data_IF_854557031936
#
_entry.id   IF_854557031936
#
_cell.length_a   1.000
_cell.length_b   1.000
_cell.length_c   1.000
_cell.angle_alpha   90.00
_cell.angle_beta   90.00
_cell.angle_gamma   90.00
#
_symmetry.space_group_name_H-M   'P 1'
#
loop_
_entity.id
_entity.type
_entity.pdbx_description
1 polymer ?
#
# COMPACT_ATOMS: atom_id res chain seq x y z
N UNK A 1 46.77 -21.85 -3.75
CA UNK A 1 45.20 -22.77 -4.33
C UNK A 1 45.15 -21.12 -6.04
N UNK A 2 44.99 -22.45 -6.69
CA UNK A 2 45.06 -21.71 -8.19
C UNK A 2 43.61 -21.38 -8.86
N UNK A 3 43.51 -19.78 -8.83
CA UNK A 3 42.16 -19.71 -9.11
C UNK A 3 41.35 -20.12 -10.53
N UNK A 4 42.20 -20.26 -11.20
CA UNK A 4 42.12 -20.90 -13.13
C UNK A 4 41.60 -22.59 -12.77
N UNK A 5 42.00 -23.52 -12.27
CA UNK A 5 41.26 -24.56 -11.63
C UNK A 5 40.10 -24.48 -10.79
N UNK A 6 39.72 -23.62 -9.92
CA UNK A 6 38.39 -23.33 -9.36
C UNK A 6 37.39 -22.74 -9.98
N UNK A 7 38.23 -22.22 -11.26
CA UNK A 7 36.75 -21.53 -12.54
C UNK A 7 36.74 -23.16 -13.08
N UNK A 8 37.54 -23.60 -13.95
CA UNK A 8 37.33 -24.87 -14.35
C UNK A 8 36.40 -25.70 -14.06
N UNK A 9 36.69 -26.24 -12.57
CA UNK A 9 36.09 -27.02 -11.95
C UNK A 9 34.32 -26.41 -11.61
N UNK A 10 34.49 -24.99 -11.51
CA UNK A 10 33.18 -25.01 -11.12
C UNK A 10 32.05 -24.63 -12.14
N UNK A 11 32.65 -24.40 -13.70
CA UNK A 11 32.50 -24.43 -14.82
C UNK A 11 31.62 -26.04 -15.48
N UNK A 12 32.43 -27.07 -15.19
CA UNK A 12 31.96 -28.57 -15.23
C UNK A 12 30.71 -28.67 -14.45
N UNK A 13 30.68 -28.21 -13.36
CA UNK A 13 29.66 -28.52 -12.08
C UNK A 13 28.29 -27.77 -12.87
N UNK A 14 28.55 -27.00 -13.20
CA UNK A 14 27.35 -26.17 -14.05
C UNK A 14 26.60 -26.87 -14.93
N UNK A 15 27.18 -27.06 -16.18
CA UNK A 15 26.70 -28.10 -17.49
C UNK A 15 26.88 -29.28 -16.98
N UNK A 16 26.64 -29.74 -15.66
CA UNK A 16 26.09 -31.19 -15.03
C UNK A 16 24.53 -31.07 -14.50
N UNK A 17 24.26 -29.83 -14.09
CA UNK A 17 23.33 -29.97 -13.04
C UNK A 17 22.13 -29.53 -14.06
N UNK A 18 21.62 -30.20 -14.44
CA UNK A 18 20.11 -29.99 -15.37
C UNK A 18 19.27 -29.40 -14.32
N UNK A 19 18.55 -28.52 -14.62
CA UNK A 19 17.64 -27.65 -14.20
C UNK A 19 16.95 -28.12 -13.76
N UNK A 20 16.24 -29.45 -14.25
CA UNK A 20 15.20 -30.61 -13.15
C UNK A 20 15.71 -31.11 -11.90
N UNK A 21 17.02 -31.50 -12.27
CA UNK A 21 17.65 -32.27 -10.65
C UNK A 21 17.22 -30.71 -9.67
N UNK A 22 17.55 -29.87 -9.43
CA UNK A 22 17.41 -28.51 -8.51
C UNK A 22 15.84 -28.55 -8.52
N UNK A 23 14.54 -28.35 -9.52
CA UNK A 23 13.00 -28.36 -8.92
C UNK A 23 12.77 -29.67 -7.91
N UNK A 24 13.32 -30.78 -8.51
CA UNK A 24 13.63 -32.25 -7.50
C UNK A 24 13.62 -32.21 -6.09
N UNK A 25 14.87 -31.75 -6.65
CA UNK A 25 15.31 -31.08 -5.10
C UNK A 25 14.88 -30.72 -4.10
N UNK A 26 14.31 -29.47 -4.58
CA UNK A 26 13.51 -28.38 -3.59
C UNK A 26 12.41 -29.10 -3.22
N UNK A 27 11.40 -29.49 -4.53
CA UNK A 27 10.10 -30.43 -4.32
C UNK A 27 10.37 -31.80 -3.15
N UNK A 28 11.69 -32.37 -2.99
CA UNK A 28 11.81 -33.28 -2.24
C UNK A 28 12.11 -32.47 -0.40
N UNK A 29 12.40 -31.78 -0.56
CA UNK A 29 13.20 -31.03 0.62
C UNK A 29 11.67 -30.13 1.36
N UNK A 30 11.03 -29.57 0.76
CA UNK A 30 9.64 -29.24 1.14
C UNK A 30 9.10 -30.24 1.52
N UNK A 31 9.06 -31.34 0.29
CA UNK A 31 8.05 -32.91 1.23
C UNK A 31 8.55 -33.33 2.42
N UNK A 32 9.97 -33.09 2.58
CA UNK A 32 10.26 -33.69 4.10
C UNK A 32 10.09 -33.19 5.14
N UNK A 33 10.06 -31.32 5.26
CA UNK A 33 10.19 -30.54 5.93
C UNK A 33 8.00 -30.79 6.73
N UNK A 34 7.71 -30.71 5.01
CA UNK A 34 6.18 -30.94 5.84
C UNK A 34 5.91 -32.72 6.20
N UNK A 35 6.42 -33.20 6.26
CA UNK A 35 6.27 -34.63 7.19
C UNK A 35 6.73 -34.59 8.37
N UNK A 36 7.88 -34.05 8.73
CA UNK A 36 8.52 -33.60 9.98
C UNK A 36 7.70 -33.19 10.84
N UNK A 37 7.00 -32.27 10.63
CA UNK A 37 5.67 -31.22 11.05
C UNK A 37 4.56 -31.83 11.52
N UNK A 38 3.96 -32.32 10.78
CA UNK A 38 2.81 -33.58 10.79
C UNK A 38 3.66 -34.62 12.09
N UNK A 39 4.35 -35.06 12.33
CA UNK A 39 4.65 -35.90 13.72
C UNK A 39 4.72 -35.16 15.24
N UNK A 40 4.76 -33.70 14.80
CA UNK A 40 5.34 -32.79 16.30
C UNK A 40 4.03 -32.54 16.96
N UNK A 41 2.76 -32.51 15.77
CA UNK A 41 1.44 -31.95 16.32
C UNK A 41 0.86 -32.91 16.88
N UNK A 42 0.66 -34.21 17.11
CA UNK A 42 -0.24 -35.16 17.33
C UNK A 42 0.75 -35.35 18.75
N UNK A 43 1.51 -34.73 19.62
CA UNK A 43 1.75 -34.46 21.20
C UNK A 43 0.92 -33.64 22.08
N UNK A 44 0.22 -32.76 21.41
CA UNK A 44 -0.07 -31.50 22.37
C UNK A 44 -1.30 -31.22 22.55
N UNK A 45 -2.04 -31.94 22.56
CA UNK A 45 -3.62 -31.66 22.64
C UNK A 45 -4.48 -32.29 24.04
N UNK A 46 -3.66 -32.56 25.41
CA UNK A 46 -4.36 -32.33 26.68
C UNK A 46 -4.39 -31.19 27.93
N UNK A 47 -5.50 -31.16 27.83
CA UNK A 47 -5.95 -30.39 29.82
C UNK A 47 -5.63 -29.34 29.76
N UNK A 48 -6.88 -28.68 30.66
CA UNK A 48 -7.04 -27.50 31.37
C UNK A 48 -8.24 -26.55 30.96
N UNK A 49 -9.58 -26.40 30.63
CA UNK A 49 -10.66 -26.54 31.92
C UNK A 49 -10.34 -24.70 32.57
N UNK A 50 -11.84 -24.19 32.01
CA UNK A 50 -12.40 -23.04 33.60
C UNK A 50 -12.89 -22.00 33.29
N UNK A 51 -14.33 -22.03 33.58
CA UNK A 51 -15.57 -21.34 33.83
C UNK A 51 -14.84 -19.85 34.12
N UNK A 52 -15.68 -18.49 33.50
CA UNK A 52 -16.55 -17.60 34.44
C UNK A 52 -16.90 -16.41 33.14
N UNK A 53 -18.09 -16.35 33.69
CA UNK A 53 -18.88 -15.48 32.77
C UNK A 53 -19.15 -13.95 33.94
N UNK A 54 -19.31 -13.17 32.72
CA UNK A 54 -20.37 -11.77 33.06
C UNK A 54 -20.82 -11.56 31.76
N UNK A 55 -22.12 -11.10 32.36
CA UNK A 55 -23.06 -10.59 31.34
C UNK A 55 -23.01 -9.27 31.38
N UNK A 56 -23.52 -8.46 29.63
CA UNK A 56 -24.15 -7.59 29.22
C UNK A 56 -24.99 -8.10 28.55
N UNK A 57 -26.54 -7.87 29.12
CA UNK A 57 -27.78 -8.06 27.99
C UNK A 57 -27.99 -6.70 27.77
N UNK A 58 -27.58 -6.20 26.55
CA UNK A 58 -27.56 -5.29 25.91
C UNK A 58 -29.11 -5.01 25.63
N UNK A 59 -30.12 -4.04 25.80
CA UNK A 59 -31.52 -3.67 25.70
C UNK A 59 -31.09 -3.57 24.17
N UNK A 60 -32.03 -4.35 23.37
CA UNK A 60 -32.36 -4.19 21.66
C UNK A 60 -32.98 -3.51 21.74
N UNK A 61 -33.26 -2.12 21.59
CA UNK A 61 -34.55 -1.17 20.92
C UNK A 61 -34.65 -1.60 19.90
N UNK A 62 -35.88 -2.43 18.92
CA UNK A 62 -36.15 -2.18 17.93
C UNK A 62 -37.10 -1.14 17.20
N UNK A 63 -36.00 -0.07 17.03
CA UNK A 63 -36.46 1.46 16.03
C UNK A 63 -36.15 0.49 14.91
N UNK A 64 -37.41 0.55 13.79
CA UNK A 64 -37.74 0.89 12.65
C UNK A 64 -36.64 1.96 12.34
N UNK A 65 -35.11 1.50 11.56
CA UNK A 65 -34.18 2.54 10.66
C UNK A 65 -34.71 3.69 10.13
N UNK A 66 -34.38 5.01 10.23
CA UNK A 66 -35.57 5.89 9.09
C UNK A 66 -35.19 5.66 8.02
N UNK A 67 -36.40 5.54 6.96
CA UNK A 67 -36.22 5.43 5.56
C UNK A 67 -35.55 6.80 4.74
N UNK A 68 -34.15 6.22 4.48
CA UNK A 68 -33.17 7.07 4.02
C UNK A 68 -33.60 7.45 2.79
N UNK A 69 -34.33 9.07 2.47
CA UNK A 69 -34.37 9.27 1.66
C UNK A 69 -33.28 9.24 0.07
N UNK A 70 -33.50 8.87 -1.02
CA UNK A 70 -32.60 8.92 -2.09
C UNK A 70 -31.96 9.35 -2.26
N UNK A 71 -30.37 9.12 -1.76
CA UNK A 71 -29.63 9.86 -1.57
C UNK A 71 -28.91 10.12 -2.87
N UNK A 72 -28.67 11.85 -3.37
CA UNK A 72 -27.80 11.61 -4.66
C UNK A 72 -26.25 11.26 -4.75
N UNK A 73 -26.34 10.63 -6.09
CA UNK A 73 -25.21 9.30 -6.46
C UNK A 73 -24.03 10.77 -6.51
N UNK A 74 -23.67 11.54 -5.65
CA UNK A 74 -22.11 12.53 -5.29
C UNK A 74 -21.33 11.48 -4.54
N UNK A 75 -19.63 12.39 -4.55
CA UNK A 75 -19.23 11.61 -4.15
C UNK A 75 -19.36 12.19 -2.32
N UNK A 76 -18.87 11.63 -1.64
CA UNK A 76 -19.29 11.75 -0.21
C UNK A 76 -18.75 13.23 0.40
N UNK A 77 -19.91 14.22 0.99
CA UNK A 77 -19.75 15.36 1.21
C UNK A 77 -18.37 16.11 1.57
N UNK A 78 -17.75 16.88 0.87
CA UNK A 78 -16.22 17.39 1.28
C UNK A 78 -15.50 17.06 -0.41
N UNK A 79 -15.68 15.80 -0.82
CA UNK A 79 -15.18 15.34 -2.11
C UNK A 79 -15.24 15.99 -3.49
N UNK A 80 -14.68 16.49 -4.04
CA UNK A 80 -15.32 16.88 -5.56
C UNK A 80 -15.41 15.48 -6.40
N UNK A 81 -14.19 14.71 -6.57
CA UNK A 81 -14.12 13.33 -6.97
C UNK A 81 -13.84 11.74 -6.44
N UNK A 82 -14.15 10.64 -7.02
CA UNK A 82 -13.33 9.48 -6.76
C UNK A 82 -12.24 8.81 -7.69
N UNK A 83 -10.79 8.51 -7.59
CA UNK A 83 -10.49 8.14 -8.89
C UNK A 83 -10.13 6.65 -8.40
N UNK A 84 -10.80 5.57 -9.20
CA UNK A 84 -10.08 4.39 -9.11
C UNK A 84 -9.38 4.11 -10.87
N UNK A 85 -9.26 2.40 -10.43
CA UNK A 85 -8.35 1.70 -10.92
C UNK A 85 -9.22 0.43 -11.53
N UNK A 86 -9.33 -0.12 -12.60
CA UNK A 86 -10.17 -1.68 -12.48
C UNK A 86 -8.90 -2.66 -12.02
N UNK A 87 -8.33 -2.54 -12.18
CA UNK A 87 -7.19 -3.71 -11.88
C UNK A 87 -5.53 -3.52 -12.10
N UNK A 88 -5.10 -3.15 -10.96
CA UNK A 88 -3.52 -3.31 -11.00
C UNK A 88 -2.72 -4.00 -11.10
N UNK A 89 -2.99 -4.91 -11.30
CA UNK A 89 -1.52 -6.05 -11.95
C UNK A 89 -1.66 -6.11 -13.55
N UNK A 90 -2.44 -5.09 -14.09
CA UNK A 90 -2.80 -5.04 -16.02
C UNK A 90 -2.96 -3.66 -16.37
N UNK A 91 -2.98 -2.63 -15.74
CA UNK A 91 -3.08 -1.82 -16.18
C UNK A 91 -4.86 -1.75 -16.45
N UNK A 92 -5.79 -1.81 -15.99
CA UNK A 92 -7.06 -1.69 -15.94
C UNK A 92 -7.54 -0.27 -16.37
N UNK A 93 -9.04 -0.13 -17.08
CA UNK A 93 -9.73 1.03 -17.03
C UNK A 93 -9.40 1.87 -15.80
N UNK A 94 -9.23 3.27 -16.17
CA UNK A 94 -9.30 3.91 -15.00
C UNK A 94 -11.01 4.65 -15.10
N UNK A 95 -11.33 5.65 -14.04
CA UNK A 95 -12.57 5.72 -13.64
C UNK A 95 -12.58 7.24 -12.50
N UNK A 96 -12.91 8.02 -12.82
CA UNK A 96 -13.36 9.66 -11.89
C UNK A 96 -15.03 8.87 -12.01
N UNK A 97 -15.18 9.09 -10.67
CA UNK A 97 -16.49 9.09 -10.14
C UNK A 97 -16.96 10.59 -9.31
N UNK A 98 -18.09 11.26 -9.39
CA UNK A 98 -17.86 12.92 -9.43
C UNK A 98 -19.45 12.91 -9.59
N UNK A 99 -19.73 14.70 -9.65
CA UNK A 99 -21.38 15.03 -10.05
C UNK A 99 -22.05 14.73 -10.96
N UNK A 100 -21.04 14.06 -11.88
CA UNK A 100 -21.55 13.80 -13.35
C UNK A 100 -22.12 12.01 -13.47
N UNK A 101 -21.33 11.69 -12.67
CA UNK A 101 -21.82 10.59 -12.35
C UNK A 101 -20.06 9.66 -12.81
N UNK A 102 -19.77 8.23 -13.33
CA UNK A 102 -18.70 7.51 -13.69
C UNK A 102 -18.34 7.98 -14.65
N UNK A 103 -16.94 8.35 -15.26
CA UNK A 103 -16.57 8.53 -16.59
C UNK A 103 -15.28 7.68 -16.95
N UNK A 104 -15.40 6.62 -17.54
CA UNK A 104 -14.07 6.14 -17.53
C UNK A 104 -12.94 6.42 -18.54
N UNK A 105 -12.05 6.20 -18.23
CA UNK A 105 -11.19 6.80 -18.77
C UNK A 105 -10.11 5.82 -19.33
N UNK A 106 -9.69 5.99 -20.59
CA UNK A 106 -9.24 4.92 -21.56
C UNK A 106 -7.89 5.55 -21.54
N UNK A 107 -7.09 4.72 -21.13
CA UNK A 107 -5.15 4.57 -21.59
C UNK A 107 -4.75 3.66 -22.48
N UNK A 108 -5.05 5.05 -23.95
CA UNK A 108 -5.28 4.13 -25.47
C UNK A 108 -3.57 4.01 -25.26
N UNK A 109 -3.02 3.16 -25.83
CA UNK A 109 -1.38 3.11 -26.10
C UNK A 109 -0.36 3.02 -25.50
N UNK A 110 -0.28 2.97 -24.43
CA UNK A 110 0.87 3.30 -23.84
C UNK A 110 1.34 1.17 -23.23
N UNK A 111 2.66 1.54 -23.80
CA UNK A 111 4.02 0.41 -23.49
C UNK A 111 4.01 -0.35 -22.27
N UNK A 112 2.73 -0.10 -21.54
CA UNK A 112 2.48 -0.02 -20.16
C UNK A 112 2.65 -2.18 -20.36
N UNK A 113 1.85 -2.85 -21.27
CA UNK A 113 1.84 -4.00 -21.42
C UNK A 113 2.93 -5.13 -21.51
N UNK A 114 4.38 -4.17 -21.82
CA UNK A 114 6.28 -4.86 -21.76
C UNK A 114 6.48 -4.59 -20.76
N UNK A 115 5.90 -3.96 -19.11
CA UNK A 115 6.85 -4.27 -18.29
C UNK A 115 6.11 -5.24 -17.19
N UNK A 116 6.59 -6.07 -16.02
CA UNK A 116 6.28 -7.08 -15.31
C UNK A 116 5.45 -6.05 -14.17
N UNK A 117 4.11 -7.07 -14.15
CA UNK A 117 2.66 -5.96 -13.47
C UNK A 117 3.05 -5.36 -12.39
N UNK A 118 3.91 -6.00 -11.67
CA UNK A 118 4.25 -6.28 -9.93
C UNK A 118 4.74 -4.12 -9.77
N UNK A 119 5.80 -3.43 -11.29
CA UNK A 119 5.83 -2.55 -10.83
C UNK A 119 4.80 -1.26 -11.13
N UNK A 120 3.62 -1.52 -11.58
CA UNK A 120 2.66 -0.99 -11.61
C UNK A 120 1.90 -0.99 -10.39
N UNK A 121 1.75 -1.82 -9.78
CA UNK A 121 0.73 -2.35 -8.49
C UNK A 121 1.37 -1.12 -7.46
N UNK A 122 2.74 -1.18 -7.42
CA UNK A 122 3.37 -0.89 -6.26
C UNK A 122 3.76 0.82 -6.45
N UNK A 123 3.31 1.53 -7.85
CA UNK A 123 4.09 2.74 -8.02
C UNK A 123 2.81 3.38 -8.41
N UNK A 124 1.53 3.08 -8.93
CA UNK A 124 0.51 3.76 -9.24
C UNK A 124 0.16 4.65 -8.10
N UNK A 125 -0.07 6.17 -8.38
CA UNK A 125 -0.70 7.40 -7.21
C UNK A 125 -1.22 7.93 -8.19
N UNK A 126 -1.95 8.87 -7.93
CA UNK A 126 -3.37 10.06 -7.99
C UNK A 126 -2.25 11.70 -7.43
N UNK A 127 -2.30 12.59 -7.71
CA UNK A 127 -1.99 13.67 -6.90
C UNK A 127 -3.34 14.15 -6.01
N UNK A 128 -3.31 14.99 -5.13
CA UNK A 128 -4.02 15.34 -4.00
C UNK A 128 -5.42 16.38 -5.11
N UNK A 129 -4.94 17.12 -5.59
CA UNK A 129 -5.70 17.66 -6.18
C UNK A 129 -6.47 16.76 -7.46
N UNK A 130 -6.13 15.49 -7.84
CA UNK A 130 -6.64 14.52 -8.91
C UNK A 130 -6.27 15.06 -10.43
N UNK A 131 -5.15 16.22 -10.28
CA UNK A 131 -4.76 16.71 -11.71
C UNK A 131 -3.64 15.57 -12.10
N UNK A 132 -2.87 15.04 -11.41
CA UNK A 132 -1.98 13.99 -12.21
C UNK A 132 -2.15 12.58 -11.50
N UNK A 133 -1.59 11.76 -12.56
CA UNK A 133 -0.67 10.39 -12.51
C UNK A 133 0.40 9.99 -12.61
N UNK A 134 0.82 9.61 -11.56
CA UNK A 134 2.51 8.84 -11.81
C UNK A 134 2.30 7.27 -11.44
N UNK A 135 3.68 6.97 -12.20
CA UNK A 135 3.87 5.66 -11.85
C UNK A 135 5.16 5.15 -12.41
N UNK A 136 5.72 4.01 -11.93
CA UNK A 136 7.08 3.39 -12.60
C UNK A 136 7.27 2.89 -13.57
N UNK A 137 8.26 2.98 -15.12
CA UNK A 137 8.90 1.77 -15.42
C UNK A 137 10.31 1.41 -15.39
N UNK A 138 10.66 0.61 -16.53
CA UNK A 138 11.66 0.11 -17.12
C UNK A 138 12.61 2.20 -17.58
N UNK A 139 11.86 2.76 -18.37
CA UNK A 139 11.60 4.11 -19.37
C UNK A 139 12.20 5.34 -17.84
N UNK A 140 11.59 5.17 -16.63
CA UNK A 140 11.56 5.97 -15.75
C UNK A 140 10.39 6.40 -14.85
N UNK A 141 10.36 7.27 -13.84
CA UNK A 141 9.22 7.66 -13.54
C UNK A 141 8.17 8.29 -14.70
N UNK A 142 6.70 8.08 -14.62
CA UNK A 142 5.95 8.40 -15.61
C UNK A 142 5.23 9.39 -15.12
N UNK A 143 4.96 10.33 -15.28
CA UNK A 143 3.87 12.00 -14.92
C UNK A 143 3.00 11.95 -15.91
N UNK A 144 1.63 12.01 -15.88
CA UNK A 144 0.40 12.20 -17.09
C UNK A 144 -0.53 12.82 -16.51
N UNK A 145 -1.29 13.41 -17.11
CA UNK A 145 -2.44 14.36 -16.41
C UNK A 145 -3.57 13.82 -16.81
N UNK A 146 -4.67 13.67 -15.99
CA UNK A 146 -5.47 12.77 -15.03
C UNK A 146 -6.70 12.76 -16.56
N UNK A 147 -6.70 11.94 -17.17
CA UNK A 147 -7.61 12.21 -18.14
C UNK A 147 -6.97 12.25 -19.88
N UNK A 148 -5.50 13.04 -20.09
CA UNK A 148 -4.84 13.14 -21.06
C UNK A 148 -4.15 11.72 -21.04
N UNK A 149 -3.71 12.17 -23.23
CA UNK A 149 -2.72 10.86 -23.33
C UNK A 149 -1.04 10.92 -23.16
N UNK A 150 -1.30 12.73 -23.09
CA UNK A 150 0.13 13.42 -23.21
C UNK A 150 1.11 12.99 -21.69
N UNK A 151 2.29 12.36 -21.91
CA UNK A 151 3.10 11.99 -20.65
C UNK A 151 4.61 12.31 -20.90
N UNK A 152 4.72 12.51 -19.41
CA UNK A 152 6.52 13.35 -19.57
C UNK A 152 6.71 12.09 -18.35
N UNK A 153 8.26 11.76 -18.68
CA UNK A 153 8.97 11.33 -18.13
C UNK A 153 10.41 11.22 -17.49
N UNK A 154 9.95 11.80 -16.08
CA UNK A 154 10.55 12.23 -15.08
C UNK A 154 11.99 11.13 -15.11
N UNK A 155 12.99 11.70 -15.54
CA UNK A 155 14.43 10.82 -15.43
C UNK A 155 15.19 11.92 -14.00
N UNK A 156 16.37 11.54 -13.65
CA UNK A 156 17.32 12.20 -13.28
C UNK A 156 18.54 12.14 -14.60
N UNK A 157 19.10 13.84 -14.60
CA UNK A 157 19.62 14.13 -15.66
C UNK A 157 20.79 13.86 -15.63
N UNK A 158 21.41 13.44 -14.23
CA UNK A 158 23.03 13.33 -13.62
C UNK A 158 23.39 11.99 -13.46
N UNK A 159 23.93 11.63 -14.08
CA UNK A 159 24.76 10.30 -14.27
C UNK A 159 24.07 8.65 -14.59
N UNK A 160 23.95 7.68 -14.01
CA UNK A 160 23.43 6.51 -14.44
C UNK A 160 22.52 6.04 -13.39
N UNK A 161 21.64 6.86 -12.71
CA UNK A 161 20.74 6.88 -11.70
C UNK A 161 19.80 6.01 -12.89
N UNK A 162 18.55 5.74 -11.73
CA UNK A 162 17.04 4.80 -12.28
C UNK A 162 16.58 4.75 -10.90
N UNK A 163 15.37 5.37 -11.60
CA UNK A 163 13.85 5.17 -10.49
C UNK A 163 13.91 3.48 -10.00
N UNK A 164 13.90 3.53 -8.86
CA UNK A 164 13.92 2.48 -7.95
C UNK A 164 12.40 1.97 -7.65
N UNK A 165 11.53 0.85 -8.49
CA UNK A 165 10.15 0.62 -8.14
C UNK A 165 9.94 -0.44 -7.15
N UNK A 166 11.03 -1.61 -7.60
CA UNK A 166 10.81 -2.65 -5.95
C UNK A 166 10.37 -2.43 -4.54
N UNK A 167 10.17 -1.35 -4.27
CA UNK A 167 9.53 -1.20 -2.48
C UNK A 167 9.72 0.11 -2.28
N UNK A 168 9.70 0.98 -3.29
CA UNK A 168 9.27 2.75 -2.92
C UNK A 168 8.50 2.93 -3.75
N UNK A 169 7.81 2.78 -3.91
CA UNK A 169 6.61 3.70 -4.55
C UNK A 169 6.68 5.07 -4.47
N UNK A 170 6.47 5.79 -6.21
CA UNK A 170 6.39 7.20 -5.91
C UNK A 170 5.67 8.14 -5.16
N UNK A 171 5.52 9.42 -4.17
CA UNK A 171 4.11 9.49 -3.00
C UNK A 171 4.17 10.86 -3.52
N UNK A 172 2.78 11.64 -3.49
CA UNK A 172 2.76 12.47 -3.49
C UNK A 172 2.67 13.56 -2.71
N UNK A 173 3.19 14.91 -2.88
CA UNK A 173 2.97 15.87 -1.46
C UNK A 173 1.97 16.40 -1.82
N UNK A 174 1.30 16.32 -0.47
CA UNK A 174 0.45 17.36 0.02
C UNK A 174 -0.28 18.43 -0.84
N UNK A 175 0.49 19.37 -1.51
CA UNK A 175 0.30 20.57 -2.25
C UNK A 175 0.32 20.07 -4.05
N UNK A 176 0.44 18.90 -4.51
CA UNK A 176 0.53 17.97 -5.55
C UNK A 176 1.20 18.48 -6.65
N UNK A 177 2.57 19.56 -5.96
CA UNK A 177 3.11 20.36 -7.35
C UNK A 177 4.86 19.50 -7.22
N UNK A 178 4.79 18.10 -5.86
CA UNK A 178 6.05 17.22 -5.83
C UNK A 178 5.83 16.38 -5.59
N UNK A 179 6.53 15.27 -6.22
CA UNK A 179 6.71 13.58 -6.09
C UNK A 179 8.26 12.87 -5.35
N UNK A 180 7.75 12.76 -4.18
CA UNK A 180 8.89 11.96 -3.49
C UNK A 180 9.49 10.38 -4.27
N UNK A 181 10.41 10.39 -5.09
CA UNK A 181 10.83 9.25 -5.32
C UNK A 181 12.57 8.47 -4.88
N UNK A 182 12.46 7.26 -4.89
CA UNK A 182 13.71 6.55 -4.45
C UNK A 182 14.27 6.28 -6.32
N UNK A 183 15.67 6.81 -6.07
CA UNK A 183 16.75 6.62 -6.98
C UNK A 183 17.69 5.66 -6.89
N UNK A 184 18.34 4.71 -7.87
CA UNK A 184 19.37 3.61 -7.21
C UNK A 184 20.44 4.10 -8.72
N UNK A 185 21.87 4.09 -8.38
CA UNK A 185 22.90 3.95 -9.00
C UNK A 185 23.51 2.76 -8.80
N UNK A 186 23.34 2.10 -10.06
CA UNK A 186 23.79 0.79 -10.04
C UNK A 186 25.28 0.53 -9.64
N UNK A 187 25.91 1.31 -10.24
CA UNK A 187 27.45 1.02 -10.57
C UNK A 187 27.86 1.32 -9.19
N UNK A 188 26.92 1.87 -8.13
CA UNK A 188 27.91 2.17 -7.03
C UNK A 188 27.18 1.86 -5.72
N UNK A 189 25.84 0.83 -5.76
CA UNK A 189 24.86 0.50 -4.82
C UNK A 189 24.59 1.28 -3.60
N UNK A 190 23.94 2.70 -4.53
CA UNK A 190 23.60 3.65 -4.06
C UNK A 190 22.31 4.02 -4.41
N UNK A 191 21.32 4.46 -3.03
CA UNK A 191 19.93 4.82 -3.38
C UNK A 191 19.71 5.88 -2.57
N UNK A 192 19.48 6.74 -3.27
CA UNK A 192 19.18 8.35 -2.88
C UNK A 192 17.56 8.59 -2.73
N UNK A 193 16.71 9.45 -2.26
CA UNK A 193 15.47 9.88 -1.65
C UNK A 193 15.34 10.86 -2.34
N UNK A 194 14.26 11.64 -2.99
CA UNK A 194 14.50 12.79 -3.04
C UNK A 194 13.30 12.87 -3.94
N UNK A 195 12.63 14.74 -3.95
CA UNK A 195 11.46 15.08 -5.18
C UNK A 195 12.08 15.62 -6.63
N UNK A 196 10.91 14.88 -7.17
CA UNK A 196 10.55 15.72 -8.15
C UNK A 196 9.54 16.57 -8.94
N UNK A 197 10.10 17.58 -9.27
CA UNK A 197 9.05 18.91 -9.52
C UNK A 197 7.84 18.11 -10.61
N UNK A 198 6.28 18.11 -10.10
CA UNK A 198 5.69 18.20 -11.09
C UNK A 198 5.51 18.61 -12.63
N UNK A 199 5.98 20.23 -12.40
CA UNK A 199 6.27 20.83 -14.10
C UNK A 199 7.49 20.32 -15.00
N UNK A 200 7.98 18.92 -14.89
CA UNK A 200 9.04 18.56 -15.31
C UNK A 200 10.50 18.91 -15.32
N UNK A 201 10.13 19.07 -13.77
CA UNK A 201 12.06 20.35 -13.01
C UNK A 201 12.62 19.06 -12.66
N UNK A 202 14.13 19.17 -12.20
CA UNK A 202 15.03 18.58 -11.54
C UNK A 202 14.73 17.60 -9.99
N UNK A 203 15.28 16.25 -9.97
CA UNK A 203 15.36 15.67 -8.90
C UNK A 203 16.26 16.44 -7.85
N UNK A 204 15.25 16.71 -7.04
CA UNK A 204 16.06 17.65 -5.51
C UNK A 204 16.38 16.66 -5.18
N UNK A 205 17.58 16.49 -4.23
CA UNK A 205 17.99 14.89 -3.28
C UNK A 205 17.55 15.53 -1.88
N UNK A 206 16.47 14.55 -1.41
CA UNK A 206 16.72 14.87 -0.26
C UNK A 206 18.17 13.84 0.90
N UNK A 207 18.44 15.33 1.91
CA UNK A 207 19.92 15.13 2.47
C UNK A 207 18.73 14.34 3.90
N UNK A 208 18.50 13.43 3.87
CA UNK A 208 17.80 12.42 4.66
C UNK A 208 18.29 11.02 4.48
N UNK A 209 19.48 10.06 5.08
CA UNK A 209 19.58 9.06 5.52
C UNK A 209 18.90 8.03 5.81
N UNK A 210 17.76 8.66 6.74
CA UNK A 210 16.30 7.31 7.38
C UNK A 210 15.30 7.29 6.41
N UNK A 211 15.36 7.81 4.86
CA UNK A 211 14.64 7.09 4.15
C UNK A 211 15.17 6.20 3.55
N UNK A 212 16.75 5.99 3.59
CA UNK A 212 17.44 4.88 2.53
C UNK A 212 17.23 3.76 2.56
N UNK A 213 16.72 3.32 2.01
CA UNK A 213 15.95 1.77 1.96
C UNK A 213 14.67 1.58 2.71
N UNK A 214 13.81 2.64 3.06
CA UNK A 214 12.37 2.40 3.51
C UNK A 214 11.93 1.60 2.05
N UNK A 215 10.52 0.80 2.73
CA UNK A 215 9.95 0.15 2.10
C UNK A 215 8.45 0.71 2.04
N UNK A 216 7.47 0.55 1.35
CA UNK A 216 5.82 0.63 1.49
C UNK A 216 5.46 2.48 2.38
N UNK A 217 6.66 3.30 1.56
CA UNK A 217 6.54 4.84 1.97
C UNK A 217 4.99 5.48 1.53
N UNK A 218 4.41 5.92 2.64
CA UNK A 218 3.28 6.52 2.76
C UNK A 218 3.28 8.36 3.05
N UNK A 219 2.79 9.20 2.17
CA UNK A 219 3.29 10.64 2.46
C UNK A 219 2.04 11.31 2.56
N UNK A 220 1.79 12.30 4.00
CA UNK A 220 0.65 13.10 3.91
C UNK A 220 1.34 14.02 4.82
N UNK A 221 1.22 15.52 4.20
CA UNK A 221 1.90 16.93 4.97
C UNK A 221 3.34 16.66 4.63
N UNK A 222 3.61 17.04 6.25
CA UNK A 222 5.50 16.55 6.31
C UNK A 222 5.72 15.47 6.65
N UNK A 223 4.46 14.51 6.96
CA UNK A 223 5.18 13.09 7.65
C UNK A 223 4.78 12.03 6.42
N UNK A 224 5.94 11.20 6.55
CA UNK A 224 6.08 9.73 6.33
C UNK A 224 5.60 8.56 6.75
N UNK A 225 4.98 7.85 6.47
CA UNK A 225 5.48 6.41 7.27
C UNK A 225 5.89 5.12 6.23
N UNK A 226 6.84 4.54 6.71
CA UNK A 226 7.29 3.46 6.12
C UNK A 226 7.89 2.13 6.96
N UNK A 227 7.90 1.31 5.91
CA UNK A 227 8.85 -0.12 7.00
C UNK A 227 10.43 0.05 6.21
N UNK A 228 11.05 -0.68 7.26
CA UNK A 228 12.59 -1.28 6.99
C UNK A 228 12.79 -2.51 7.53
N UNK A 229 13.53 -3.06 6.88
CA UNK A 229 14.13 -4.66 6.89
C UNK A 229 15.30 -4.48 7.34
N UNK A 230 15.88 -4.70 8.97
CA UNK A 230 16.98 -4.61 9.56
C UNK A 230 17.41 -5.63 9.45
N UNK A 231 16.73 -6.28 9.12
CA UNK A 231 16.83 -8.26 9.33
C UNK A 231 16.04 -8.86 8.39
N UNK A 232 16.45 -10.17 7.47
CA UNK A 232 15.43 -10.48 6.91
C UNK A 232 14.22 -11.39 7.59
N UNK A 233 13.49 -10.94 7.11
CA UNK A 233 11.76 -11.29 7.94
C UNK A 233 11.39 -10.65 8.57
N UNK A 234 12.30 -9.78 8.92
CA UNK A 234 11.81 -8.48 10.62
C UNK A 234 11.42 -7.17 9.72
N UNK A 235 10.44 -6.27 9.57
CA UNK A 235 9.98 -5.04 9.23
C UNK A 235 9.94 -4.37 10.12
N UNK A 236 10.23 -3.06 10.68
CA UNK A 236 10.23 -2.25 11.66
C UNK A 236 9.65 -1.26 11.02
N UNK A 237 8.34 -0.43 11.24
CA UNK A 237 7.90 0.43 10.98
C UNK A 237 7.88 2.03 11.94
N UNK A 238 8.11 2.97 10.87
CA UNK A 238 9.17 4.23 11.49
C UNK A 238 7.70 5.23 11.01
N UNK A 239 7.10 6.33 11.26
CA UNK A 239 7.23 7.43 11.39
C UNK A 239 8.14 8.77 11.08
N UNK A 240 8.04 9.47 10.10
CA UNK A 240 9.32 10.57 10.31
C UNK A 240 8.70 12.30 9.90
N UNK A 241 8.88 13.09 10.23
CA UNK A 241 8.62 14.18 9.48
C UNK A 241 9.94 14.46 8.89
N UNK A 242 9.46 14.93 7.32
CA UNK A 242 10.46 15.32 6.45
C UNK A 242 11.04 16.94 6.94
N UNK A 243 10.22 17.88 7.76
CA UNK A 243 10.39 18.96 7.91
C UNK A 243 11.78 19.07 9.11
N UNK A 244 11.16 18.43 10.18
CA UNK A 244 11.85 18.72 11.04
C UNK A 244 12.79 17.46 11.76
N UNK A 245 12.88 16.52 10.62
CA UNK A 245 13.55 15.34 10.81
C UNK A 245 13.19 14.41 12.26
N UNK A 246 11.83 14.94 12.91
CA UNK A 246 11.47 13.86 13.80
C UNK A 246 11.28 12.65 13.30
N UNK A 247 11.52 11.57 13.91
CA UNK A 247 11.65 10.20 13.36
C UNK A 247 10.86 9.08 15.01
N UNK A 248 10.25 8.40 14.73
CA UNK A 248 9.76 6.96 15.70
C UNK A 248 9.33 5.91 15.03
N UNK A 249 10.05 5.22 15.98
CA UNK A 249 9.37 3.69 15.05
C UNK A 249 7.98 3.53 15.99
N UNK A 250 7.08 2.87 15.44
CA UNK A 250 5.57 2.45 15.96
C UNK A 250 5.67 1.22 16.84
N UNK A 251 5.58 1.13 17.77
CA UNK A 251 5.53 0.03 18.89
C UNK A 251 5.09 -1.09 18.48
N UNK A 252 4.90 -2.43 18.95
CA UNK A 252 4.14 -3.75 18.85
C UNK A 252 3.77 -4.18 17.21
N UNK A 253 3.98 -3.31 16.88
CA UNK A 253 4.11 -4.17 15.14
C UNK A 253 5.08 -4.74 14.35
N UNK A 254 5.95 -4.40 14.52
CA UNK A 254 7.44 -5.00 14.09
C UNK A 254 7.71 -5.99 14.88
N UNK A 255 7.17 -6.17 16.24
CA UNK A 255 7.83 -7.93 17.38
C UNK A 255 7.64 -8.26 17.16
N UNK A 256 6.07 -8.79 16.65
CA UNK A 256 5.10 -10.31 16.84
C UNK A 256 4.69 -10.42 15.52
N UNK A 257 4.43 -9.17 14.81
CA UNK A 257 3.81 -9.80 12.87
C UNK A 257 4.64 -10.04 11.81
N UNK A 258 4.59 -11.09 11.04
CA UNK A 258 4.92 -11.72 9.89
C UNK A 258 5.14 -10.47 8.46
N UNK A 259 3.90 -10.07 8.46
CA UNK A 259 3.65 -8.68 7.68
C UNK A 259 2.43 -8.00 8.03
N UNK A 260 2.25 -6.82 7.25
CA UNK A 260 1.44 -5.70 7.40
C UNK A 260 2.12 -4.68 6.16
N UNK A 261 0.98 -4.17 6.09
CA UNK A 261 0.62 -3.09 4.75
C UNK A 261 0.48 -1.70 4.79
N UNK A 262 1.24 -0.64 5.11
CA UNK A 262 0.91 1.01 5.39
C UNK A 262 0.02 0.90 3.98
N UNK A 263 -1.30 1.85 4.42
CA UNK A 263 -2.22 1.99 3.12
C UNK A 263 -1.43 3.79 2.98
N UNK A 264 -1.33 4.63 4.37
CA UNK A 264 -1.50 5.80 4.23
C UNK A 264 -1.16 5.98 5.87
N UNK A 265 -0.63 7.55 6.03
CA UNK A 265 -0.55 8.19 6.87
C UNK A 265 -0.99 9.53 7.18
N UNK A 266 -1.45 9.76 9.20
CA UNK A 266 -2.51 10.98 9.14
C UNK A 266 -1.10 12.40 8.70
N UNK A 267 -2.09 13.30 8.50
CA UNK A 267 -0.98 14.54 8.06
C UNK A 267 -0.30 15.35 9.25
N UNK A 268 -0.75 14.61 10.89
CA UNK A 268 0.14 14.61 11.83
C UNK A 268 0.64 13.77 12.05
N UNK A 269 1.21 12.49 11.63
CA UNK A 269 1.80 11.67 11.39
C UNK A 269 1.45 10.80 12.84
N UNK A 270 0.30 11.36 13.41
CA UNK A 270 -0.12 10.43 14.79
C UNK A 270 -1.02 8.77 14.48
N UNK A 271 -1.52 8.99 13.40
CA UNK A 271 -1.87 7.39 13.21
C UNK A 271 -1.38 7.17 11.67
N UNK A 272 -1.60 5.70 11.59
CA UNK A 272 -1.42 5.11 9.96
C UNK A 272 -2.78 3.98 9.86
N UNK A 273 -2.96 3.79 8.67
CA UNK A 273 -3.90 3.04 8.36
C UNK A 273 -3.26 2.04 7.85
N UNK A 274 -3.40 0.67 7.92
CA UNK A 274 -2.54 -0.64 7.38
C UNK A 274 -3.54 -1.82 7.38
N UNK A 275 -3.03 -2.68 6.35
CA UNK A 275 -3.96 -3.91 6.45
C UNK A 275 -2.92 -4.96 7.43
N UNK A 276 -3.13 -5.57 8.75
CA UNK A 276 -2.18 -6.51 9.11
C UNK A 276 -2.66 -7.78 8.61
N UNK A 277 -2.28 -8.38 8.35
CA UNK A 277 -1.87 -9.81 7.37
C UNK A 277 -1.77 -10.83 8.69
N UNK A 278 -2.86 -11.67 8.61
CA UNK A 278 -2.34 -13.01 9.65
C UNK A 278 -1.36 -14.17 9.55
N UNK A 279 -0.64 -14.61 10.28
CA UNK A 279 0.51 -15.70 9.54
C UNK A 279 0.22 -16.73 9.55
N UNK A 280 -1.25 -17.17 9.25
CA UNK A 280 -1.88 -19.00 8.67
C UNK A 280 -1.95 -19.01 7.54
N UNK A 281 -1.93 -17.68 6.89
CA UNK A 281 -3.01 -17.32 5.34
C UNK A 281 -2.15 -17.05 4.17
N UNK A 282 -0.80 -16.40 4.68
CA UNK A 282 -0.01 -15.77 3.19
C UNK A 282 1.37 -16.37 3.62
N UNK A 283 2.25 -16.81 2.45
CA UNK A 283 3.27 -17.54 2.06
C UNK A 283 4.31 -15.72 2.34
N UNK A 284 4.57 -15.18 2.99
CA UNK A 284 6.00 -15.01 3.06
C UNK A 284 6.47 -14.24 1.79
N UNK A 285 5.62 -13.22 1.37
CA UNK A 285 6.08 -12.37 0.13
C UNK A 285 5.53 -10.95 0.69
N UNK A 286 6.16 -9.96 1.31
CA UNK A 286 5.36 -8.71 1.17
C UNK A 286 4.66 -8.50 0.16
N UNK A 287 3.26 -8.43 0.17
CA UNK A 287 2.25 -8.40 -1.27
C UNK A 287 2.74 -7.30 -1.92
N UNK A 288 3.02 -6.55 -3.32
CA UNK A 288 2.71 -5.62 -3.65
C UNK A 288 1.37 -4.88 -2.92
N UNK A 289 2.08 -3.57 -2.91
CA UNK A 289 0.89 -2.32 -2.48
C UNK A 289 -0.59 -3.00 -3.12
N UNK A 290 -1.66 -3.54 -1.68
CA UNK A 290 -2.47 -3.81 -2.75
C UNK A 290 -3.88 -2.46 -2.33
N UNK A 291 -3.04 -1.88 -1.37
CA UNK A 291 -4.37 -0.41 -0.98
C UNK A 291 -4.87 -1.18 -0.23
N UNK A 292 -5.18 -2.20 0.80
CA UNK A 292 -6.34 -2.35 1.73
C UNK A 292 -5.69 -1.95 2.73
N UNK A 293 -6.36 -2.02 3.35
CA UNK A 293 -6.41 -1.69 5.08
C UNK A 293 -7.34 -1.53 5.40
N UNK A 294 -7.65 -1.89 6.82
CA UNK A 294 -8.77 -2.67 7.41
C UNK A 294 -8.30 -2.12 9.39
N UNK A 295 -6.92 -1.79 9.50
CA UNK A 295 -6.74 -0.97 10.88
C UNK A 295 -6.30 0.58 10.57
N UNK A 296 -6.83 1.19 12.08
CA UNK A 296 -5.58 2.38 12.00
C UNK A 296 -5.02 2.31 13.06
N UNK A 297 -4.14 2.88 13.18
CA UNK A 297 -3.24 2.17 14.19
C UNK A 297 -2.37 3.60 14.86
N UNK A 298 -2.63 3.96 16.12
CA UNK A 298 -1.85 4.73 16.74
C UNK A 298 -0.33 4.84 16.45
N UNK A 299 0.56 5.59 16.12
CA UNK A 299 1.60 5.35 15.79
C UNK A 299 2.67 5.58 17.40
N UNK A 300 2.07 6.17 18.22
CA UNK A 300 3.01 6.05 19.38
C UNK A 300 2.68 4.81 20.19
N UNK A 301 1.59 4.22 20.66
CA UNK A 301 1.28 3.10 21.18
C UNK A 301 1.40 1.84 20.61
N UNK A 302 1.18 1.82 19.07
CA UNK A 302 1.18 0.67 17.73
C UNK A 302 -0.12 -0.10 18.00
N UNK A 303 -1.25 0.72 18.52
CA UNK A 303 -2.48 0.09 19.36
C UNK A 303 -3.21 0.44 17.92
N UNK A 304 -4.40 -0.50 17.91
CA UNK A 304 -5.50 -0.73 16.76
C UNK A 304 -6.11 -0.08 17.48
N UNK A 305 -6.82 1.22 17.23
CA UNK A 305 -7.71 2.08 17.72
C UNK A 305 -8.79 1.59 17.37
N UNK A 306 -10.56 1.82 18.06
CA UNK A 306 -11.52 1.26 17.51
C UNK A 306 -12.17 2.51 16.49
N UNK A 307 -12.21 1.85 15.74
CA UNK A 307 -13.01 2.50 14.59
C UNK A 307 -13.85 2.72 14.97
N UNK A 308 -14.38 3.85 15.46
CA UNK A 308 -15.52 4.36 15.42
C UNK A 308 -17.32 4.24 15.37
N UNK A 309 -16.98 3.35 13.75
CA UNK A 309 -18.17 3.58 12.81
C UNK A 309 -18.78 2.25 13.39
N UNK A 310 -20.32 2.04 14.36
CA UNK A 310 -20.75 0.83 14.29
C UNK A 310 -21.71 -0.02 13.13
N UNK A 311 -20.17 -0.23 12.34
CA UNK A 311 -20.05 -1.22 11.10
C UNK A 311 -19.61 -2.55 11.89
N UNK A 312 -20.72 -3.02 12.67
CA UNK A 312 -20.73 -4.54 12.97
C UNK A 312 -19.90 -5.45 11.77
N UNK A 313 -19.28 -6.16 12.79
CA UNK A 313 -18.60 -7.08 11.52
C UNK A 313 -18.43 -6.87 10.33
N UNK A 314 -18.31 -6.09 9.13
CA UNK A 314 -18.42 -5.62 8.08
C UNK A 314 -16.96 -4.50 8.14
N UNK A 315 -15.81 -5.13 7.91
CA UNK A 315 -14.77 -4.73 7.89
C UNK A 315 -14.44 -3.85 6.52
N UNK A 316 -13.85 -2.53 7.09
CA UNK A 316 -13.38 -1.75 5.93
C UNK A 316 -12.55 -2.42 5.05
N UNK A 317 -12.01 -2.41 4.07
CA UNK A 317 -11.01 -3.26 3.12
C UNK A 317 -10.08 -1.69 2.19
N UNK A 318 -10.20 -0.52 2.56
CA UNK A 318 -9.89 0.19 2.15
C UNK A 318 -9.63 1.89 3.41
N UNK A 319 -8.88 2.27 3.77
CA UNK A 319 -8.49 3.11 4.46
C UNK A 319 -7.22 3.70 4.09
N UNK A 320 -8.06 5.43 4.38
CA UNK A 320 -6.71 6.28 3.65
C UNK A 320 -6.83 7.49 3.75
N UNK A 321 -6.36 8.43 4.70
CA UNK A 321 -5.63 10.25 5.34
C UNK A 321 -5.59 10.85 3.94
N UNK A 322 -6.63 11.67 3.99
CA UNK A 322 -6.93 12.70 3.13
C UNK A 322 -6.05 14.01 3.50
N UNK A 323 -5.58 14.95 2.84
CA UNK A 323 -4.86 16.14 3.45
C UNK A 323 -5.04 16.77 4.42
N UNK A 324 -6.56 16.70 4.27
CA UNK A 324 -7.16 18.10 5.79
C UNK A 324 -7.26 16.78 6.95
N UNK A 325 -6.29 15.52 6.99
CA UNK A 325 -6.62 14.47 8.17
C UNK A 325 -7.50 13.96 8.50
N UNK A 326 -9.05 13.89 7.86
CA UNK A 326 -10.51 13.25 7.57
C UNK A 326 -9.83 12.15 6.70
N UNK A 327 -10.42 10.73 7.34
CA UNK A 327 -10.28 9.06 7.11
C UNK A 327 -11.06 8.77 6.21
N UNK A 328 -11.03 8.68 5.06
CA UNK A 328 -11.80 7.75 3.92
C UNK A 328 -12.03 6.55 4.34
N UNK A 329 -13.07 5.56 3.98
CA UNK A 329 -12.92 4.44 4.74
C UNK A 329 -14.31 3.75 3.92
N UNK A 330 -13.79 2.72 3.09
CA UNK A 330 -14.18 2.01 1.60
C UNK A 330 -14.73 0.60 2.54
N UNK A 331 -16.12 0.44 2.30
CA UNK A 331 -17.08 -0.82 2.46
C UNK A 331 -17.32 -1.39 1.60
N UNK A 332 -17.57 -2.85 1.26
CA UNK A 332 -18.28 -3.74 0.72
C UNK A 332 -19.24 -4.66 1.92
N UNK A 333 -20.93 -4.80 1.00
CA UNK A 333 -21.55 -5.88 1.91
C UNK A 333 -22.62 -6.30 0.59
N UNK A 334 -22.32 -7.43 0.58
CA UNK A 334 -22.99 -8.18 -0.59
C UNK A 334 -22.47 -7.54 -1.79
N UNK A 335 -23.43 -7.08 -2.27
CA UNK A 335 -23.73 -6.41 -3.88
C UNK A 335 -23.05 -4.78 -3.70
N UNK A 336 -23.69 -4.08 -2.63
CA UNK A 336 -23.22 -2.51 -2.31
C UNK A 336 -22.03 -2.49 -1.96
N UNK A 337 -21.42 -1.21 -2.18
CA UNK A 337 -19.99 -0.49 -1.51
C UNK A 337 -20.37 0.62 -1.19
N UNK A 338 -19.47 1.80 -0.59
CA UNK A 338 -19.67 2.86 -0.23
C UNK A 338 -18.78 3.43 0.67
N UNK A 339 -18.47 4.72 0.07
CA UNK A 339 -17.58 5.68 1.07
C UNK A 339 -18.36 6.37 2.60
N UNK A 340 -17.13 6.55 3.06
CA UNK A 340 -17.46 6.79 4.43
C UNK A 340 -16.54 7.92 4.58
N UNK A 341 -16.66 9.18 4.99
CA UNK A 341 -16.11 10.28 5.37
C UNK A 341 -15.81 10.43 6.95
N UNK A 342 -14.99 10.73 7.61
CA UNK A 342 -15.30 10.52 9.28
C UNK A 342 -13.79 11.86 9.28
N UNK A 343 -14.01 12.45 10.17
CA UNK A 343 -12.90 13.62 10.54
C UNK A 343 -12.03 13.29 11.51
N UNK A 344 -10.99 14.13 11.63
CA UNK A 344 -10.15 13.73 12.36
C UNK A 344 -10.36 13.42 14.05
N UNK A 345 -11.47 13.63 14.47
CA UNK A 345 -11.83 13.34 16.05
C UNK A 345 -12.50 12.41 16.02
N UNK A 346 -13.08 11.51 14.73
CA UNK A 346 -13.67 10.54 14.53
C UNK A 346 -15.41 10.64 14.69
N UNK A 347 -15.82 11.59 14.23
CA UNK A 347 -17.22 11.91 13.39
C UNK A 347 -17.44 11.99 12.14
N UNK A 348 -18.55 11.10 12.12
CA UNK A 348 -18.91 10.93 10.42
C UNK A 348 -19.13 12.15 10.31
N UNK A 349 -18.67 12.40 9.28
CA UNK A 349 -18.65 13.69 8.31
C UNK A 349 -20.03 13.14 7.12
N UNK A 350 -19.77 11.98 6.07
CA UNK A 350 -20.44 11.67 5.47
C UNK A 350 -20.19 10.33 4.88
N UNK A 351 -21.31 9.66 4.25
CA UNK A 351 -21.82 8.42 3.63
C UNK A 351 -22.19 8.75 1.91
N UNK A 352 -21.40 7.89 1.28
CA UNK A 352 -22.07 8.31 -0.26
C UNK A 352 -21.85 6.45 -0.70
N UNK A 353 -23.05 6.12 -1.54
CA UNK A 353 -23.18 4.49 -1.83
C UNK A 353 -22.33 4.58 -3.16
N UNK A 354 -21.63 3.59 -3.37
CA UNK A 354 -20.34 4.09 -4.64
C UNK A 354 -21.70 3.37 -5.82
N UNK A 355 -21.16 3.76 -7.16
CA UNK A 355 -21.50 3.46 -8.41
C UNK A 355 -21.36 1.73 -8.93
N UNK A 356 -21.89 0.76 -8.95
CA UNK A 356 -21.98 -0.31 -9.29
C UNK A 356 -21.14 -0.94 -10.17
N UNK A 357 -21.06 0.36 -11.01
CA UNK A 357 -19.81 0.08 -12.02
C UNK A 357 -18.36 0.27 -11.66
N UNK A 358 -18.22 0.70 -10.70
CA UNK A 358 -16.53 0.78 -9.87
C UNK A 358 -16.51 0.03 -8.45
N UNK A 359 -17.43 -1.17 -8.57
CA UNK A 359 -17.57 -1.93 -7.16
C UNK A 359 -16.40 -2.92 -6.67
N UNK A 360 -15.83 -2.90 -7.76
CA UNK A 360 -15.13 -3.93 -7.85
C UNK A 360 -13.86 -3.58 -8.11
N UNK A 361 -13.07 -2.21 -8.18
CA UNK A 361 -11.85 -1.83 -8.70
C UNK A 361 -11.69 -0.96 -7.55
N UNK A 362 -10.01 -0.64 -7.25
CA UNK A 362 -9.28 -0.15 -6.35
C UNK A 362 -9.28 1.28 -6.45
N UNK A 363 -9.93 2.05 -5.40
CA UNK A 363 -10.20 3.47 -5.08
C UNK A 363 -8.60 3.80 -5.04
N UNK A 364 -8.37 4.92 -5.49
CA UNK A 364 -6.61 5.27 -5.63
C UNK A 364 -6.78 6.54 -4.89
N UNK A 365 -8.04 7.41 -5.16
CA UNK A 365 -7.95 8.65 -4.82
C UNK A 365 -9.13 9.28 -3.98
N UNK A 366 -9.64 10.04 -3.31
CA UNK A 366 -10.50 10.91 -2.66
C UNK A 366 -9.87 12.27 -3.24
N UNK A 367 -10.74 13.21 -3.89
CA UNK A 367 -9.79 14.28 -4.13
C UNK A 367 -10.74 15.81 -3.46
N UNK A 368 -10.09 15.90 -2.14
CA UNK A 368 -10.42 16.97 -2.06
C UNK A 368 -10.69 18.39 -2.13
N UNK A 369 -11.42 19.96 -2.25
CA UNK A 369 -11.01 20.88 -2.75
C UNK A 369 -9.80 21.58 -1.48
#
# INVERSE_FOLDING_TARGET
MNLDRLRTDLAGLADEVEYKDLRDRAVRTSRRIARIRLALVAAGTVAVIGITSAGFALHRDDRALPEIATTRTLPPAGATSAVYIANLEGFGNMAVWDGGGVRTLHFRDHPVGRYGGDDLRESLTVSPDGTYLSWISAAGLHLSRLGDNDMVVLNRQDGDFRISGGCFGPEWASDSTRLLAATSQPTRNAVETGWFAADGGAFTPLVDEKLRGACDVHLNGDWAAYTTSPRLGIFDTYVRNLRTGETRMVPDLSANRLDFEISSVSPDGSRITARLIDNDDERNAVPPRTLEANHVIDTRTGETLPFGIETGRLGAHQLFFTPAGDLVARFTEGDRSWLTLVAPDGRLISRADEPAEVRDWVLLRLVTP
#
